data_IF_070546541072
#
_entry.id   IF_070546541072
#
_cell.length_a   1.000
_cell.length_b   1.000
_cell.length_c   1.000
_cell.angle_alpha   90.00
_cell.angle_beta   90.00
_cell.angle_gamma   90.00
#
_symmetry.space_group_name_H-M   'P 1'
#
loop_
_entity.id
_entity.type
_entity.pdbx_description
1 polymer ?
#
# COMPACT_ATOMS: atom_id res chain seq x y z
N UNK A 1 2.09 0.29 10.13
CA UNK A 1 0.91 1.61 9.61
C UNK A 1 0.75 0.67 8.00
N UNK A 2 1.64 1.00 7.40
CA UNK A 2 1.54 0.19 5.85
C UNK A 2 1.94 -1.12 5.67
N UNK A 3 2.35 -1.89 6.29
CA UNK A 3 2.62 -3.04 6.06
C UNK A 3 2.36 -4.23 6.83
N UNK A 4 2.31 -3.98 8.04
CA UNK A 4 1.31 -5.24 9.19
C UNK A 4 0.40 -4.96 9.79
N UNK A 5 -0.88 -4.07 9.53
CA UNK A 5 -2.10 -4.12 9.52
C UNK A 5 -2.78 -4.87 8.92
N UNK A 6 -3.75 -5.23 9.05
CA UNK A 6 -4.66 -6.32 8.11
C UNK A 6 -5.55 -5.69 7.31
N UNK A 7 -6.10 -4.07 7.73
CA UNK A 7 -6.10 -3.66 6.87
C UNK A 7 -5.41 -3.15 5.71
N UNK A 8 -4.14 -2.84 5.90
CA UNK A 8 -2.81 -2.31 4.64
C UNK A 8 -2.79 -3.84 4.26
N UNK A 9 -2.69 -5.42 4.75
CA UNK A 9 -2.52 -6.59 4.04
C UNK A 9 -3.38 -6.56 3.09
N UNK A 10 -4.44 -6.60 3.43
CA UNK A 10 -5.66 -7.17 2.05
C UNK A 10 -5.76 -6.02 1.52
N UNK A 11 -5.49 -4.36 1.98
CA UNK A 11 -5.36 -3.50 0.86
C UNK A 11 -4.20 -4.27 -0.07
N UNK A 12 -3.19 -4.41 0.20
CA UNK A 12 -1.86 -4.94 -1.10
C UNK A 12 -2.12 -6.36 -1.75
N UNK A 13 -3.09 -7.62 -0.81
CA UNK A 13 -3.71 -8.19 -1.58
C UNK A 13 -4.72 -8.36 -2.89
N UNK A 14 -5.56 -6.91 -2.35
CA UNK A 14 -6.59 -6.44 -3.34
C UNK A 14 -5.61 -6.29 -4.54
N UNK A 15 -4.46 -5.24 -4.81
CA UNK A 15 -3.87 -4.85 -5.94
C UNK A 15 -3.26 -5.73 -6.38
N UNK A 16 -3.07 -6.79 -6.19
CA UNK A 16 -1.62 -8.33 -6.45
C UNK A 16 -0.48 -7.56 -5.86
N UNK A 17 -0.20 -7.29 -5.33
CA UNK A 17 0.92 -6.74 -4.95
C UNK A 17 1.77 -7.29 -3.64
N UNK A 18 1.03 -8.76 -3.46
CA UNK A 18 1.19 -9.56 -1.91
C UNK A 18 2.61 -10.00 -2.32
N UNK A 19 2.90 -10.42 -3.64
CA UNK A 19 4.19 -10.89 -3.66
C UNK A 19 5.80 -9.87 -3.10
N UNK A 20 5.41 -7.85 -3.40
CA UNK A 20 6.12 -7.32 -2.91
C UNK A 20 5.72 -7.44 -1.64
N UNK A 21 4.78 -7.28 -1.02
CA UNK A 21 4.59 -7.54 0.95
C UNK A 21 5.36 -8.40 1.59
N UNK A 22 5.69 -9.82 0.78
CA UNK A 22 5.80 -11.30 1.45
C UNK A 22 7.58 -10.94 1.00
N UNK A 23 8.26 -10.05 0.43
CA UNK A 23 9.21 -10.66 -0.35
C UNK A 23 10.30 -10.13 1.01
N UNK A 24 10.94 -11.29 1.48
CA UNK A 24 11.81 -11.66 2.63
C UNK A 24 12.84 -10.40 2.65
N UNK A 25 13.52 -10.19 1.03
CA UNK A 25 14.68 -9.09 1.40
C UNK A 25 14.55 -7.93 1.49
N UNK A 26 12.83 -7.67 1.01
CA UNK A 26 12.04 -6.07 2.20
C UNK A 26 11.86 -6.83 3.15
N UNK A 27 12.15 -7.23 4.11
CA UNK A 27 12.05 -7.64 5.49
C UNK A 27 12.84 -6.41 6.35
N UNK A 28 13.04 -5.46 6.32
CA UNK A 28 13.59 -4.07 6.87
C UNK A 28 12.74 -4.07 8.11
N UNK A 29 13.94 -3.24 9.10
CA UNK A 29 13.22 -2.36 10.49
C UNK A 29 12.81 -1.63 9.99
N UNK A 30 12.56 -0.65 9.32
CA UNK A 30 11.82 0.72 9.22
C UNK A 30 11.04 0.53 7.68
N UNK A 31 9.69 1.10 7.80
CA UNK A 31 9.08 1.55 6.66
C UNK A 31 9.90 2.27 5.81
N UNK A 32 9.76 3.51 5.87
CA UNK A 32 11.09 3.84 5.21
C UNK A 32 12.21 3.24 4.47
N UNK A 33 12.78 1.95 5.00
CA UNK A 33 14.04 1.54 4.51
C UNK A 33 13.46 0.34 3.36
N UNK A 34 12.26 -0.32 4.02
CA UNK A 34 11.51 -1.15 3.10
C UNK A 34 11.08 -0.61 2.02
N UNK A 35 10.78 0.99 1.76
CA UNK A 35 9.77 1.57 0.77
C UNK A 35 11.35 1.92 -0.22
N UNK A 36 12.16 2.20 0.01
CA UNK A 36 13.97 2.13 -0.82
C UNK A 36 13.68 1.35 -1.08
N UNK A 37 13.58 -0.04 -0.71
CA UNK A 37 13.93 -1.08 -0.90
C UNK A 37 13.19 -1.58 -2.32
N UNK A 38 12.37 -1.70 -2.13
CA UNK A 38 11.07 -1.41 -3.61
C UNK A 38 11.40 -0.82 -4.29
N UNK A 39 11.85 0.32 -4.25
CA UNK A 39 11.95 1.59 -5.22
C UNK A 39 12.95 1.01 -6.16
N UNK A 40 14.24 0.29 -5.18
CA UNK A 40 16.01 0.21 -5.84
C UNK A 40 15.44 -1.00 -6.88
N UNK A 41 14.56 -2.05 -6.08
CA UNK A 41 14.15 -3.25 -7.00
C UNK A 41 13.45 -3.72 -8.09
N UNK A 42 12.30 -3.22 -7.19
CA UNK A 42 11.47 -2.93 -8.59
C UNK A 42 11.29 -2.47 -9.66
N UNK A 43 10.07 -2.69 -10.69
CA UNK A 43 10.24 -2.03 -11.66
C UNK A 43 9.47 -0.98 -11.52
N UNK A 44 9.50 0.47 -12.59
CA UNK A 44 8.52 1.81 -12.58
C UNK A 44 7.52 1.65 -12.17
N UNK A 45 6.53 0.86 -13.14
CA UNK A 45 5.34 0.34 -13.05
C UNK A 45 4.87 -0.43 -11.37
N UNK A 46 5.41 -1.52 -10.98
CA UNK A 46 5.57 -1.77 -9.96
C UNK A 46 5.58 -0.86 -8.27
N UNK A 47 6.75 -0.42 -8.65
CA UNK A 47 6.65 0.85 -8.05
C UNK A 47 5.74 1.79 -7.84
N UNK A 48 5.34 2.57 -8.65
CA UNK A 48 3.91 3.00 -8.74
C UNK A 48 3.04 2.85 -8.56
N UNK A 49 2.30 1.59 -8.51
CA UNK A 49 0.96 1.11 -7.80
C UNK A 49 1.89 1.11 -6.37
N UNK A 50 2.88 0.88 -5.93
CA UNK A 50 3.36 0.65 -4.36
C UNK A 50 2.58 2.24 -4.06
N UNK A 51 3.62 3.12 -4.35
CA UNK A 51 2.83 4.50 -4.19
C UNK A 51 1.65 4.84 -4.19
N UNK A 52 1.06 4.46 -5.18
CA UNK A 52 -0.83 5.12 -5.39
C UNK A 52 -1.04 4.29 -4.36
N UNK A 53 -0.66 3.16 -3.85
CA UNK A 53 -1.67 2.10 -2.56
C UNK A 53 -1.27 2.80 -1.39
N UNK A 54 0.03 3.10 -0.90
CA UNK A 54 0.47 4.03 -0.01
C UNK A 54 -0.33 4.86 0.34
N UNK A 55 -0.26 5.82 -0.56
CA UNK A 55 -1.29 6.89 -0.71
C UNK A 55 -2.60 6.97 -0.40
N UNK A 56 -3.52 5.96 -0.61
CA UNK A 56 -4.64 5.34 -0.46
C UNK A 56 -4.68 4.92 1.14
N UNK A 57 -4.06 3.86 1.61
CA UNK A 57 -3.67 3.74 2.81
C UNK A 57 -3.66 4.31 3.68
N UNK A 58 -2.69 5.63 3.25
CA UNK A 58 -2.21 7.55 4.00
C UNK A 58 -3.86 7.79 3.87
N UNK A 59 -4.32 7.79 3.48
CA UNK A 59 -5.45 8.93 2.78
C UNK A 59 -6.92 8.60 3.56
N UNK A 60 -6.90 6.68 3.58
CA UNK A 60 -8.17 6.37 4.29
C UNK A 60 -7.72 6.63 5.79
N UNK A 61 -6.27 6.44 6.75
CA UNK A 61 -6.64 6.40 7.90
C UNK A 61 -6.59 8.63 8.60
N UNK A 62 -6.18 9.26 7.42
CA UNK A 62 -6.56 10.45 7.33
C UNK A 62 -7.94 10.67 7.63
N UNK A 63 -8.90 10.10 6.82
CA UNK A 63 -10.28 10.47 6.12
C UNK A 63 -11.13 10.17 7.80
N UNK A 64 -10.53 8.72 8.19
CA UNK A 64 -11.12 8.35 9.61
C UNK A 64 -10.61 9.52 10.97
N UNK A 65 -9.65 10.01 11.09
CA UNK A 65 -9.27 10.64 11.92
C UNK A 65 -9.91 12.21 12.05
N UNK A 66 -10.20 12.55 10.78
CA UNK A 66 -10.81 13.62 10.36
C UNK A 66 -12.08 13.56 10.31
N UNK A 67 -12.41 13.24 9.66
CA UNK A 67 -14.17 12.92 9.22
C UNK A 67 -14.97 11.59 9.58
N UNK A 68 -14.74 10.66 10.64
CA UNK A 68 -14.90 9.30 11.38
C UNK A 68 -15.45 8.41 10.10
N UNK A 69 -14.95 8.60 8.74
CA UNK A 69 -15.42 8.03 8.00
C UNK A 69 -14.13 6.83 7.84
N UNK A 70 -14.66 5.41 7.96
CA UNK A 70 -14.29 4.36 7.68
C UNK A 70 -13.96 3.66 6.27
N UNK A 71 -13.35 3.14 5.87
CA UNK A 71 -13.33 3.01 4.29
C UNK A 71 -12.94 1.60 4.55
N UNK A 72 -13.54 0.11 4.10
CA UNK A 72 -13.16 -1.33 3.90
C UNK A 72 -11.81 -1.01 3.34
N UNK A 73 -10.81 -2.17 3.60
CA UNK A 73 -9.73 -2.57 2.95
C UNK A 73 -9.79 -2.87 1.68
N UNK A 74 -10.78 -3.35 0.95
CA UNK A 74 -11.46 -3.50 -0.38
C UNK A 74 -11.39 -2.55 -1.46
N UNK A 75 -12.07 -1.00 -0.63
CA UNK A 75 -12.28 -0.15 -1.16
C UNK A 75 -10.82 0.32 -1.46
N UNK A 76 -10.20 0.91 -0.63
CA UNK A 76 -9.19 1.42 -0.86
C UNK A 76 -8.10 0.71 -1.74
N UNK A 77 -8.19 -0.90 -1.39
CA UNK A 77 -6.97 -1.13 -2.76
C UNK A 77 -8.26 -1.26 -4.00
N UNK A 78 -9.43 -0.76 -4.21
CA UNK A 78 -10.01 -0.70 -5.74
C UNK A 78 -9.73 0.99 -6.11
N UNK A 79 -9.55 2.07 -4.89
CA UNK A 79 -9.40 2.79 -5.74
C UNK A 79 -7.88 3.23 -5.77
N UNK A 80 -7.20 2.53 -5.45
CA UNK A 80 -5.61 2.54 -5.73
C UNK A 80 -5.45 1.88 -6.91
N UNK A 81 -6.10 1.05 -6.90
CA UNK A 81 -6.05 0.16 -8.64
C UNK A 81 -6.87 1.00 -9.70
N UNK A 82 -7.89 1.57 -9.34
CA UNK A 82 -8.60 2.30 -10.49
C UNK A 82 -7.50 4.11 -10.61
N UNK A 83 -7.37 4.22 -9.09
CA UNK A 83 -6.22 5.76 -9.71
C UNK A 83 -5.02 5.68 -10.62
N UNK A 84 -4.93 4.66 -10.03
CA UNK A 84 -3.56 4.20 -11.15
C UNK A 84 -3.83 3.34 -12.45
N UNK A 85 -4.93 3.02 -12.77
CA UNK A 85 -5.40 2.79 -14.31
C UNK A 85 -6.17 3.92 -14.97
N UNK A 86 -5.84 5.29 -14.43
CA UNK A 86 -6.77 6.35 -15.41
C UNK A 86 -5.82 7.12 -16.29
#
# INVERSE_FOLDING_TARGET
MFFNCIVAHDSWCAVGLSSVLHNNAYQQTTAMDRIFAVCNNENSDTVGRVVVLLWCIWHSRNDKVWNDNVQMPSQIGRHAFDAWNS
#
